data_IF_458891106266
#
_entry.id   IF_458891106266
#
_cell.length_a   1.000
_cell.length_b   1.000
_cell.length_c   1.000
_cell.angle_alpha   90.00
_cell.angle_beta   90.00
_cell.angle_gamma   90.00
#
_symmetry.space_group_name_H-M   'P 1'
#
loop_
_entity.id
_entity.type
_entity.pdbx_description
1 polymer ?
#
# COMPACT_ATOMS: atom_id res chain seq x y z
N UNK A 1 -13.49 12.98 23.45
CA UNK A 1 -12.59 13.57 23.27
C UNK A 1 -12.25 13.88 24.93
N UNK A 2 -13.56 13.68 25.79
CA UNK A 2 -13.23 13.63 27.58
C UNK A 2 -12.32 12.35 27.71
N UNK A 3 -12.90 11.14 26.81
CA UNK A 3 -11.79 10.19 27.20
C UNK A 3 -10.12 10.29 27.10
N UNK A 4 -9.76 11.06 25.91
CA UNK A 4 -8.71 11.57 25.59
C UNK A 4 -8.16 12.09 26.42
N UNK A 5 -8.79 12.80 27.10
CA UNK A 5 -8.05 14.31 27.85
C UNK A 5 -7.78 13.14 29.20
N UNK A 6 -8.86 12.61 29.86
CA UNK A 6 -8.74 12.13 31.20
C UNK A 6 -7.98 10.69 31.10
N UNK A 7 -8.17 9.97 30.08
CA UNK A 7 -7.47 8.06 30.63
C UNK A 7 -6.21 8.56 29.84
N UNK A 8 -5.69 9.22 28.55
CA UNK A 8 -4.56 9.17 27.97
C UNK A 8 -3.26 10.04 28.77
N UNK A 9 -2.36 9.52 29.04
CA UNK A 9 -1.47 9.76 29.94
C UNK A 9 -0.54 10.51 28.91
N UNK A 10 0.00 11.90 29.08
CA UNK A 10 0.67 12.81 28.59
C UNK A 10 1.77 11.93 27.93
N UNK A 11 2.14 11.85 26.83
CA UNK A 11 3.58 11.05 26.21
C UNK A 11 4.75 11.50 25.92
N UNK A 12 4.29 13.17 25.98
CA UNK A 12 5.41 14.15 25.83
C UNK A 12 5.99 14.74 26.85
N UNK A 13 6.59 14.95 27.93
CA UNK A 13 6.81 16.14 28.73
C UNK A 13 7.01 17.42 28.01
N UNK A 14 6.52 18.59 29.20
CA UNK A 14 6.04 19.64 28.50
C UNK A 14 7.66 20.41 27.83
N UNK A 15 8.82 19.96 28.52
CA UNK A 15 10.05 20.38 28.41
C UNK A 15 10.97 19.85 27.32
N UNK A 16 10.10 18.84 26.76
CA UNK A 16 10.67 18.35 25.11
C UNK A 16 9.42 18.70 24.17
N UNK A 17 8.45 19.79 24.74
CA UNK A 17 7.80 20.34 23.38
C UNK A 17 8.31 21.10 22.51
N UNK A 18 9.34 20.79 21.63
CA UNK A 18 9.90 22.04 20.45
C UNK A 18 9.23 23.07 19.95
N UNK A 19 9.58 24.17 19.73
CA UNK A 19 8.92 25.40 19.28
C UNK A 19 8.01 24.69 18.18
N UNK A 20 7.10 25.90 18.33
CA UNK A 20 5.93 25.43 16.62
C UNK A 20 6.56 25.22 15.46
N UNK A 21 6.36 24.44 14.29
CA UNK A 21 6.74 24.13 13.54
C UNK A 21 6.88 25.69 12.89
N UNK A 22 7.89 25.84 12.42
CA UNK A 22 8.28 27.23 11.34
C UNK A 22 7.17 26.64 9.72
N UNK A 23 6.65 27.69 9.63
CA UNK A 23 5.72 27.90 8.58
C UNK A 23 6.20 26.97 6.84
N UNK A 24 7.60 27.26 7.16
CA UNK A 24 7.84 26.30 6.08
C UNK A 24 7.99 24.59 6.32
N UNK A 25 7.83 24.02 7.65
CA UNK A 25 8.12 22.65 8.09
C UNK A 25 6.03 22.35 8.00
N UNK A 26 5.35 23.06 7.81
CA UNK A 26 4.11 22.93 7.39
C UNK A 26 3.55 22.79 6.12
N UNK A 27 4.76 22.91 4.95
CA UNK A 27 4.53 22.99 3.25
C UNK A 27 4.35 21.27 3.29
N UNK A 28 3.48 20.76 2.81
CA UNK A 28 3.65 19.27 2.45
C UNK A 28 4.29 18.99 1.47
N UNK A 29 4.73 19.43 0.69
CA UNK A 29 5.16 19.65 -0.73
C UNK A 29 6.80 19.59 -0.23
N UNK A 30 7.74 20.75 0.72
CA UNK A 30 8.98 20.40 0.82
C UNK A 30 9.07 19.41 2.08
N UNK A 31 7.68 18.71 2.31
CA UNK A 31 8.70 17.32 3.05
C UNK A 31 8.61 15.98 2.48
N UNK A 32 7.42 16.17 1.52
CA UNK A 32 7.71 15.15 0.84
C UNK A 32 8.96 14.76 -0.11
N UNK A 33 9.15 16.05 -0.66
CA UNK A 33 10.59 16.29 -1.30
C UNK A 33 12.00 15.90 -0.38
N UNK A 34 11.66 16.54 0.97
CA UNK A 34 12.67 15.93 1.63
C UNK A 34 12.81 14.52 2.18
N UNK A 35 11.76 13.79 2.36
CA UNK A 35 11.67 12.45 2.74
C UNK A 35 12.18 11.66 1.27
N UNK A 36 11.90 11.58 0.14
CA UNK A 36 12.04 11.56 -0.69
C UNK A 36 13.56 11.60 -1.33
N UNK A 37 14.23 12.59 -1.10
CA UNK A 37 15.55 12.58 -1.03
C UNK A 37 16.54 12.44 0.18
N UNK A 38 15.84 11.69 1.20
CA UNK A 38 16.77 11.10 2.07
C UNK A 38 17.14 10.11 1.50
N UNK A 39 18.86 9.62 1.52
CA UNK A 39 18.78 8.48 1.00
C UNK A 39 18.57 7.33 1.84
N UNK A 40 18.58 7.39 2.94
CA UNK A 40 18.03 6.34 3.92
C UNK A 40 16.74 5.54 3.44
N UNK A 41 15.60 6.43 3.42
CA UNK A 41 15.10 6.24 3.25
C UNK A 41 13.67 6.91 1.67
N UNK A 42 13.78 7.48 1.27
CA UNK A 42 13.84 8.03 -0.13
C UNK A 42 13.29 6.29 -0.87
N UNK A 43 14.18 6.22 -1.13
CA UNK A 43 13.55 5.17 -1.97
C UNK A 43 12.41 3.81 -1.51
N UNK A 44 11.93 3.73 -0.32
CA UNK A 44 11.22 2.88 0.31
C UNK A 44 10.00 4.43 0.70
N UNK A 45 9.68 5.18 0.57
CA UNK A 45 8.61 6.36 0.29
C UNK A 45 8.54 6.54 -1.12
N UNK A 46 9.31 6.60 -2.10
CA UNK A 46 9.13 6.21 -3.78
C UNK A 46 8.13 5.15 -3.77
N UNK A 47 8.72 3.56 -3.30
CA UNK A 47 7.69 2.61 -3.50
C UNK A 47 6.73 2.50 -2.85
N UNK A 48 6.38 3.31 -1.71
CA UNK A 48 5.22 3.55 -0.67
C UNK A 48 4.16 4.19 -1.98
N UNK A 49 4.62 5.72 -2.46
CA UNK A 49 3.70 5.96 -3.54
C UNK A 49 3.20 5.23 -4.44
N UNK A 50 4.65 4.88 -5.13
CA UNK A 50 4.22 3.86 -6.66
C UNK A 50 3.10 2.95 -6.38
N UNK A 51 3.38 1.75 -5.08
CA UNK A 51 2.96 1.14 -4.70
C UNK A 51 1.08 1.46 -4.70
N UNK A 52 0.56 2.32 -3.82
CA UNK A 52 -0.65 3.01 -3.75
C UNK A 52 -1.20 3.54 -4.75
N UNK A 53 0.04 4.18 -6.01
CA UNK A 53 -0.35 4.67 -7.07
C UNK A 53 -1.24 3.21 -8.21
N UNK A 54 -0.29 1.97 -8.03
CA UNK A 54 -0.78 1.11 -9.20
C UNK A 54 -2.13 0.56 -8.44
N UNK A 55 -1.83 0.35 -7.05
CA UNK A 55 -3.09 -0.73 -6.30
C UNK A 55 -4.12 -0.02 -6.54
N UNK A 56 -4.47 1.79 -6.53
CA UNK A 56 -5.93 1.98 -6.46
C UNK A 56 -6.22 2.55 -8.19
N UNK A 57 -4.93 2.41 -8.71
CA UNK A 57 -5.33 2.50 -10.27
C UNK A 57 -6.00 1.64 -11.07
N UNK A 58 -5.64 0.06 -10.60
CA UNK A 58 -6.34 -0.62 -11.10
C UNK A 58 -7.29 -1.49 -10.16
N UNK A 59 -7.39 -0.96 -8.96
CA UNK A 59 -8.77 -1.51 -8.31
C UNK A 59 -9.84 -0.55 -7.75
N UNK A 60 -9.84 0.57 -8.89
CA UNK A 60 -10.73 1.72 -9.37
C UNK A 60 -11.55 0.81 -10.78
N UNK A 61 -10.89 0.73 -11.93
CA UNK A 61 -11.39 0.19 -12.75
C UNK A 61 -12.24 -1.58 -12.45
N UNK A 62 -11.53 -2.07 -11.39
CA UNK A 62 -11.87 -3.75 -11.12
C UNK A 62 -14.05 -3.70 -10.92
N UNK A 63 -14.56 -2.84 -10.92
CA UNK A 63 -16.00 -2.91 -11.04
C UNK A 63 -16.43 -3.26 -12.38
N UNK A 64 -16.01 -1.78 -12.86
CA UNK A 64 -16.22 -1.92 -14.29
C UNK A 64 -15.66 -2.89 -15.35
N UNK A 65 -14.54 -3.26 -15.26
CA UNK A 65 -14.10 -4.70 -15.13
C UNK A 65 -15.04 -6.15 -15.22
N UNK A 66 -15.18 -6.30 -14.20
CA UNK A 66 -16.41 -7.28 -13.81
C UNK A 66 -17.27 -7.03 -14.76
N UNK A 67 -18.23 -5.77 -14.91
CA UNK A 67 -19.49 -5.52 -15.50
C UNK A 67 -18.94 -5.97 -17.07
N UNK A 68 -18.54 -5.21 -17.61
CA UNK A 68 -18.05 -5.58 -18.87
C UNK A 68 -17.85 -7.09 -19.84
N UNK A 69 -16.54 -7.87 -18.58
CA UNK A 69 -15.78 -9.18 -19.07
C UNK A 69 -16.57 -10.30 -18.57
N UNK A 70 -17.41 -9.58 -17.62
CA UNK A 70 -18.08 -11.01 -16.56
C UNK A 70 -19.61 -10.39 -16.48
N UNK A 71 -20.01 -9.73 -16.87
CA UNK A 71 -21.18 -9.41 -17.00
C UNK A 71 -21.91 -9.42 -15.50
N UNK A 72 -21.13 -9.31 -14.44
CA UNK A 72 -21.18 -8.98 -12.99
C UNK A 72 -22.33 -7.90 -12.93
N UNK A 73 -23.11 -8.52 -11.88
CA UNK A 73 -24.02 -7.21 -11.24
C UNK A 73 -23.53 -6.83 -10.01
N UNK A 74 -24.18 -5.75 -9.17
CA UNK A 74 -23.69 -5.47 -8.10
C UNK A 74 -23.54 -6.47 -7.15
N UNK A 75 -23.75 -7.15 -6.64
CA UNK A 75 -24.00 -8.83 -5.89
C UNK A 75 -22.63 -9.56 -5.98
N UNK A 76 -22.05 -9.96 -6.94
CA UNK A 76 -21.14 -10.84 -7.12
C UNK A 76 -19.91 -9.63 -7.34
N UNK A 77 -19.97 -8.43 -7.44
CA UNK A 77 -18.86 -7.36 -7.46
C UNK A 77 -18.62 -7.15 -5.55
N UNK A 78 -19.89 -7.19 -4.96
CA UNK A 78 -19.62 -6.83 -3.51
C UNK A 78 -19.18 -7.77 -2.89
N UNK A 79 -19.45 -9.26 -2.98
CA UNK A 79 -18.99 -10.76 -2.61
C UNK A 79 -17.29 -10.42 -2.76
N UNK A 80 -17.25 -9.70 -3.79
CA UNK A 80 -15.12 -9.50 -4.16
C UNK A 80 -14.88 -9.21 -3.22
N UNK A 81 -15.57 -7.43 -3.26
CA UNK A 81 -14.66 -6.92 -1.89
C UNK A 81 -14.98 -7.29 -0.71
N UNK A 82 -16.11 -8.57 -0.03
CA UNK A 82 -16.52 -8.59 0.84
C UNK A 82 -15.07 -9.78 1.47
N UNK A 83 -14.25 -10.40 0.12
CA UNK A 83 -13.82 -11.18 0.30
C UNK A 83 -12.23 -10.78 0.71
N UNK A 84 -12.24 -9.74 -0.58
CA UNK A 84 -11.22 -8.55 0.25
C UNK A 84 -11.33 -8.23 1.73
N UNK A 85 -12.18 -7.45 2.31
CA UNK A 85 -12.31 -7.59 3.46
C UNK A 85 -12.18 -8.36 4.37
N UNK A 86 -12.58 -9.61 4.67
CA UNK A 86 -12.55 -11.05 5.31
C UNK A 86 -10.98 -11.04 5.55
N UNK A 87 -10.39 -11.19 4.24
CA UNK A 87 -9.02 -11.98 4.40
C UNK A 87 -7.67 -10.97 4.95
N UNK A 88 -8.31 -9.62 4.39
CA UNK A 88 -7.31 -8.28 5.09
C UNK A 88 -7.52 -8.38 6.51
N UNK A 89 -8.47 -8.63 7.45
CA UNK A 89 -8.52 -8.92 8.34
C UNK A 89 -8.08 -9.90 8.79
N UNK A 90 -8.30 -11.38 8.58
CA UNK A 90 -7.81 -11.68 8.55
C UNK A 90 -6.02 -11.86 8.83
N UNK A 91 -5.50 -11.63 7.73
CA UNK A 91 -3.85 -11.24 7.31
C UNK A 91 -3.49 -9.87 8.88
N UNK A 92 -4.13 -9.23 8.62
CA UNK A 92 -3.78 -7.60 9.67
C UNK A 92 -3.91 -8.04 10.88
N UNK A 93 -4.81 -8.70 11.29
CA UNK A 93 -5.58 -8.83 12.48
C UNK A 93 -5.04 -10.22 13.33
N UNK A 94 -4.40 -10.56 12.79
CA UNK A 94 -3.98 -12.30 13.30
C UNK A 94 -2.97 -12.42 12.41
N UNK A 95 -2.14 -12.57 11.45
CA UNK A 95 -1.49 -12.73 10.62
C UNK A 95 0.12 -12.53 10.91
N UNK A 96 -0.37 -11.13 10.72
CA UNK A 96 0.81 -10.34 10.32
C UNK A 96 2.31 -10.28 11.68
N UNK A 97 1.31 -10.28 13.08
CA UNK A 97 2.19 -10.47 13.88
C UNK A 97 3.04 -11.46 13.83
N UNK A 98 3.02 -12.89 13.84
CA UNK A 98 3.94 -14.03 13.79
C UNK A 98 4.54 -13.80 12.43
N UNK A 99 3.85 -13.36 11.21
CA UNK A 99 4.37 -13.36 10.29
C UNK A 99 6.02 -12.37 10.18
N UNK A 100 5.70 -11.23 10.96
CA UNK A 100 6.51 -10.23 11.07
C UNK A 100 7.85 -10.67 12.00
N UNK A 101 7.36 -11.27 12.79
CA UNK A 101 8.41 -11.77 13.95
C UNK A 101 9.09 -13.04 13.37
N UNK A 102 8.92 -14.14 12.45
CA UNK A 102 9.90 -14.77 11.92
C UNK A 102 10.29 -14.57 10.63
N UNK A 103 9.80 -13.83 9.66
CA UNK A 103 10.35 -13.81 7.89
C UNK A 103 10.81 -12.35 8.23
N UNK A 104 10.67 -11.03 9.20
CA UNK A 104 11.27 -9.73 9.18
C UNK A 104 10.21 -9.07 8.48
N UNK A 105 10.10 -7.90 8.43
CA UNK A 105 9.41 -6.51 7.78
C UNK A 105 9.91 -6.39 5.98
N UNK A 106 10.86 -6.83 5.92
CA UNK A 106 11.85 -6.68 4.58
C UNK A 106 11.23 -8.02 3.63
N UNK A 107 11.30 -9.13 4.01
CA UNK A 107 11.09 -10.37 3.14
C UNK A 107 9.33 -10.08 3.26
N UNK A 108 8.40 -10.02 4.15
CA UNK A 108 6.89 -9.77 3.88
C UNK A 108 6.81 -8.56 3.09
N UNK A 109 7.51 -7.85 2.99
CA UNK A 109 7.07 -6.66 2.15
C UNK A 109 7.33 -7.62 0.06
N UNK A 110 8.25 -7.97 0.34
CA UNK A 110 8.67 -8.37 -1.26
C UNK A 110 7.58 -10.25 -1.43
N UNK A 111 7.50 -10.58 -0.47
CA UNK A 111 6.17 -11.72 -0.88
C UNK A 111 4.93 -10.63 -1.04
N UNK A 112 4.42 -9.66 0.10
CA UNK A 112 3.93 -9.12 -0.26
C UNK A 112 3.22 -8.50 -1.54
N UNK A 113 3.92 -8.22 -2.23
CA UNK A 113 4.47 -7.76 -3.18
C UNK A 113 4.38 -8.46 -5.01
N UNK A 114 4.50 -9.79 -4.19
CA UNK A 114 4.41 -10.72 -5.35
C UNK A 114 3.28 -11.51 -5.61
N UNK A 115 2.52 -11.58 -4.32
CA UNK A 115 1.20 -11.83 -4.32
C UNK A 115 0.19 -10.67 -4.80
N UNK A 116 0.38 -9.41 -4.42
CA UNK A 116 -0.43 -8.51 -4.78
C UNK A 116 -0.23 -8.59 -6.98
N UNK A 117 1.34 -8.61 -7.31
CA UNK A 117 1.07 -8.63 -8.64
C UNK A 117 1.02 -10.11 -9.16
N UNK A 118 0.86 -11.26 -8.74
CA UNK A 118 -0.20 -12.24 -9.43
C UNK A 118 -1.69 -12.35 -8.90
N UNK A 119 -2.07 -11.57 -7.94
CA UNK A 119 -3.70 -11.64 -7.90
C UNK A 119 -4.11 -10.47 -9.22
N UNK A 120 -2.98 -8.88 -9.16
CA UNK A 120 -3.49 -8.48 -10.19
C UNK A 120 -3.89 -8.81 -12.05
N UNK A 121 -2.84 -9.91 -11.89
CA UNK A 121 -2.30 -10.56 -13.28
C UNK A 121 -3.24 -11.84 -13.62
N UNK A 122 -3.77 -12.17 -12.23
CA UNK A 122 -4.68 -13.56 -12.46
C UNK A 122 -6.46 -12.66 -12.49
N UNK A 123 -6.47 -11.55 -12.77
CA UNK A 123 -7.73 -11.13 -12.89
C UNK A 123 -8.06 -11.39 -14.09
N UNK A 124 -7.50 -10.42 -15.19
CA UNK A 124 -7.64 -10.34 -16.80
C UNK A 124 -7.40 -11.43 -17.44
N UNK A 125 -6.70 -12.73 -16.82
CA UNK A 125 -6.64 -13.96 -17.34
C UNK A 125 -7.71 -15.34 -17.13
N UNK A 126 -8.09 -14.67 -16.07
CA UNK A 126 -9.61 -15.62 -16.07
C UNK A 126 -10.37 -16.05 -17.00
N UNK A 127 -10.76 -17.15 -17.31
CA UNK A 127 -11.70 -17.71 -18.09
C UNK A 127 -13.30 -16.88 -18.01
N UNK A 128 -13.75 -16.62 -18.66
CA UNK A 128 -15.56 -16.04 -18.66
C UNK A 128 -16.08 -16.96 -17.65
N UNK A 129 -15.92 -18.58 -18.50
CA UNK A 129 -16.74 -20.04 -17.75
C UNK A 129 -16.42 -19.79 -16.67
N UNK A 130 -14.91 -19.68 -15.40
CA UNK A 130 -14.81 -19.73 -14.43
C UNK A 130 -14.50 -18.61 -13.20
N UNK A 131 -15.13 -17.43 -14.49
CA UNK A 131 -14.90 -16.02 -13.82
C UNK A 131 -15.19 -15.96 -12.46
N UNK A 132 -16.07 -16.96 -11.59
CA UNK A 132 -16.43 -16.80 -10.18
C UNK A 132 -15.29 -17.38 -9.46
N UNK A 133 -14.85 -18.48 -9.61
CA UNK A 133 -13.93 -19.05 -8.62
C UNK A 133 -12.63 -18.30 -8.97
N UNK A 134 -12.03 -18.12 -10.30
CA UNK A 134 -11.18 -17.49 -10.93
C UNK A 134 -11.14 -15.83 -10.05
N UNK A 135 -11.45 -14.88 -9.90
CA UNK A 135 -11.69 -13.80 -9.64
C UNK A 135 -11.49 -14.06 -7.94
N UNK A 136 -12.51 -14.93 -7.44
CA UNK A 136 -12.75 -14.61 -6.01
C UNK A 136 -10.91 -14.88 -5.58
N UNK A 137 -10.50 -16.26 -5.86
CA UNK A 137 -9.05 -16.42 -5.93
C UNK A 137 -8.61 -15.28 -5.88
N UNK A 138 -8.39 -14.49 -6.75
CA UNK A 138 -7.40 -13.88 -7.32
C UNK A 138 -7.77 -12.06 -6.39
N UNK A 139 -8.74 -11.57 -6.26
CA UNK A 139 -9.19 -10.94 -4.74
C UNK A 139 -8.69 -11.25 -3.35
N UNK A 140 -8.65 -12.71 -3.44
CA UNK A 140 -7.95 -13.46 -1.95
C UNK A 140 -6.53 -13.53 -1.94
N UNK A 141 -5.49 -13.54 -3.02
CA UNK A 141 -4.68 -13.32 -3.22
C UNK A 141 -3.97 -12.04 -3.02
N UNK A 142 -4.58 -11.13 -3.81
CA UNK A 142 -4.18 -9.95 -3.56
C UNK A 142 -4.63 -9.12 -2.24
N UNK A 143 -5.87 -9.75 -1.64
CA UNK A 143 -5.45 -9.08 -0.54
C UNK A 143 -5.12 -9.29 0.80
N UNK A 144 -4.64 -10.93 0.43
CA UNK A 144 -3.57 -11.11 1.32
C UNK A 144 -2.36 -10.61 0.77
N UNK A 145 -2.16 -10.30 -0.58
CA UNK A 145 -0.66 -9.35 -0.72
C UNK A 145 -0.54 -8.19 -0.02
N UNK A 146 -1.70 -7.46 0.21
CA UNK A 146 -1.73 -5.53 0.15
C UNK A 146 -1.67 -5.93 2.01
N UNK A 147 -2.73 -7.15 2.41
CA UNK A 147 -2.39 -6.85 4.19
C UNK A 147 -1.01 -7.02 4.85
N UNK A 148 0.16 -7.80 3.72
CA UNK A 148 1.28 -7.54 4.62
C UNK A 148 2.23 -6.61 3.83
N UNK A 149 1.78 -5.91 2.73
CA UNK A 149 2.90 -4.88 2.39
C UNK A 149 2.58 -3.89 2.80
N UNK A 150 1.37 -3.18 3.41
CA UNK A 150 0.90 -1.97 3.94
C UNK A 150 1.69 -1.60 5.21
N UNK A 151 1.09 -2.68 6.07
CA UNK A 151 1.90 -2.08 7.22
C UNK A 151 3.73 -2.52 7.59
N UNK A 152 3.92 -3.67 6.87
CA UNK A 152 5.46 -4.25 6.86
C UNK A 152 6.27 -2.95 5.61
N UNK A 153 5.48 -1.98 4.53
CA UNK A 153 6.63 -1.13 4.45
C UNK A 153 6.26 0.50 5.06
N UNK A 154 5.23 0.42 5.67
CA UNK A 154 5.28 1.30 6.43
C UNK A 154 6.68 1.25 7.58
N UNK A 155 6.69 -0.01 8.35
CA UNK A 155 7.65 -0.27 9.35
C UNK A 155 8.89 -0.14 9.00
N UNK A 156 9.28 -0.27 7.98
CA UNK A 156 10.62 -0.61 7.14
C UNK A 156 11.10 1.07 7.33
N UNK A 157 10.26 1.75 6.72
CA UNK A 157 10.05 3.51 6.60
C UNK A 157 10.19 3.83 8.00
N UNK A 158 9.32 3.83 9.09
CA UNK A 158 9.72 3.80 10.18
C UNK A 158 10.96 3.76 11.01
N UNK A 159 11.31 3.02 10.86
CA UNK A 159 12.53 1.91 11.72
C UNK A 159 13.84 2.78 11.01
N UNK A 160 14.24 3.54 10.04
CA UNK A 160 15.31 3.93 9.21
C UNK A 160 15.02 4.89 10.06
N UNK A 161 14.62 5.82 10.49
CA UNK A 161 14.41 7.40 11.33
C UNK A 161 14.03 7.08 12.48
N UNK A 162 15.26 8.28 13.08
CA UNK A 162 15.82 8.54 14.22
C UNK A 162 14.31 9.09 15.15
N UNK A 163 14.47 8.66 16.34
CA UNK A 163 12.83 8.69 16.53
C UNK A 163 12.51 10.60 16.51
N UNK A 164 12.92 12.01 16.51
CA UNK A 164 12.77 13.08 16.09
C UNK A 164 12.34 13.25 14.84
N UNK A 165 12.37 12.47 13.89
CA UNK A 165 12.05 12.72 12.77
C UNK A 165 10.30 11.65 12.06
N UNK A 166 10.90 10.65 13.21
CA UNK A 166 9.11 9.54 12.33
C UNK A 166 7.90 10.27 12.13
N UNK A 167 7.46 11.48 13.67
CA UNK A 167 6.07 11.94 12.91
C UNK A 167 5.76 12.59 11.55
N UNK A 168 6.97 13.38 11.54
CA UNK A 168 6.85 14.02 9.86
C UNK A 168 6.92 13.01 8.56
N UNK A 169 7.76 11.91 9.10
CA UNK A 169 8.11 10.84 7.69
C UNK A 169 7.25 10.55 7.88
N UNK A 170 6.01 9.37 9.01
CA UNK A 170 4.84 8.99 8.56
C UNK A 170 3.63 10.47 8.15
N UNK A 171 3.60 11.52 8.26
CA UNK A 171 2.66 12.38 7.65
C UNK A 171 3.09 12.48 6.09
N UNK A 172 4.37 12.58 5.75
CA UNK A 172 4.64 12.49 4.79
C UNK A 172 4.58 10.96 3.97
N UNK A 173 4.65 10.13 4.60
CA UNK A 173 4.34 8.59 3.62
C UNK A 173 2.74 8.68 3.76
N UNK A 174 1.74 8.90 4.49
CA UNK A 174 0.01 9.79 4.83
C UNK A 174 -0.48 10.07 3.53
N UNK A 175 0.68 11.32 3.24
CA UNK A 175 0.45 12.63 1.37
C UNK A 175 1.19 11.77 0.56
N UNK A 176 2.03 11.28 0.90
CA UNK A 176 2.30 10.05 -0.33
C UNK A 176 1.13 9.14 -1.09
N UNK A 177 0.72 8.14 0.03
CA UNK A 177 -0.45 7.34 0.15
C UNK A 177 -1.35 8.25 -0.97
N UNK A 178 -1.81 9.41 -0.02
CA UNK A 178 -2.90 10.31 -0.51
C UNK A 178 -2.87 10.56 -2.06
N UNK A 179 -1.66 10.85 -2.48
CA UNK A 179 -1.01 11.21 -3.58
C UNK A 179 -1.30 10.06 -5.18
N UNK A 180 -0.55 8.82 -4.39
CA UNK A 180 -0.75 8.13 -4.93
C UNK A 180 -2.10 7.13 -5.39
N UNK A 181 -3.35 7.37 -4.29
CA UNK A 181 -4.60 6.65 -4.50
C UNK A 181 -5.83 8.18 -5.07
N UNK A 182 -4.99 9.52 -5.10
CA UNK A 182 -5.38 10.20 -5.98
C UNK A 182 -5.25 10.03 -7.61
N UNK A 183 -3.85 10.08 -7.43
CA UNK A 183 -3.13 9.51 -9.15
C UNK A 183 -3.83 8.58 -9.82
N UNK A 184 -3.98 7.01 -8.95
CA UNK A 184 -4.04 5.76 -9.50
C UNK A 184 -5.22 5.75 -10.65
N UNK A 185 -6.20 6.28 -9.90
CA UNK A 185 -7.43 6.16 -10.61
C UNK A 185 -8.14 6.56 -12.03
N UNK A 186 -7.55 8.08 -12.03
CA UNK A 186 -7.49 8.98 -13.31
C UNK A 186 -6.18 8.16 -14.63
N UNK A 187 -5.63 7.67 -13.86
CA UNK A 187 -4.23 7.37 -15.19
C UNK A 187 -4.59 5.80 -15.35
N UNK A 188 -5.54 4.64 -14.77
CA UNK A 188 -5.96 3.82 -14.97
C UNK A 188 -6.76 4.06 -15.78
N UNK A 189 -7.76 5.00 -15.30
CA UNK A 189 -9.04 5.38 -16.64
C UNK A 189 -8.64 5.33 -17.76
N UNK A 190 -7.52 6.33 -18.24
CA UNK A 190 -6.79 6.76 -19.13
C UNK A 190 -6.07 6.02 -19.86
N UNK A 191 -5.85 4.85 -19.06
CA UNK A 191 -4.52 3.67 -19.71
C UNK A 191 -6.53 2.83 -20.48
N UNK A 192 -7.20 2.42 -19.88
CA UNK A 192 -8.58 1.65 -19.69
C UNK A 192 -8.78 1.78 -21.22
N UNK A 193 -8.90 3.45 -21.21
CA UNK A 193 -9.56 3.86 -22.37
C UNK A 193 -8.44 4.08 -23.96
N UNK A 194 -7.71 4.35 -23.49
CA UNK A 194 -6.50 4.43 -25.03
C UNK A 194 -5.82 3.02 -25.20
N UNK A 195 -5.26 2.25 -24.14
CA UNK A 195 -4.89 0.93 -24.16
C UNK A 195 -5.07 -0.23 -24.25
N UNK A 196 -6.76 -0.27 -24.01
CA UNK A 196 -7.46 -1.40 -23.40
C UNK A 196 -7.75 -1.73 -22.07
N UNK A 197 -8.86 -2.55 -22.04
CA UNK A 197 -9.54 -3.21 -20.90
C UNK A 197 -8.33 -4.01 -19.74
N UNK A 198 -7.68 -4.64 -20.24
CA UNK A 198 -6.66 -5.38 -19.76
C UNK A 198 -5.41 -4.79 -18.89
N UNK A 199 -5.20 -3.12 -19.65
CA UNK A 199 -3.95 -2.39 -19.84
C UNK A 199 -3.45 -1.75 -18.17
N UNK A 200 -4.44 -1.27 -17.21
CA UNK A 200 -4.56 -0.98 -15.92
C UNK A 200 -4.02 -2.29 -14.87
N UNK A 201 -4.00 -3.70 -15.75
CA UNK A 201 -3.92 -4.73 -14.71
C UNK A 201 -2.47 -4.97 -14.98
N UNK A 202 -1.92 -4.96 -16.27
CA UNK A 202 -0.52 -5.10 -16.51
C UNK A 202 0.63 -3.72 -16.65
N UNK A 203 -0.04 -2.36 -16.39
CA UNK A 203 0.64 -1.49 -16.62
C UNK A 203 0.74 -1.44 -14.57
N UNK A 204 -0.26 -1.90 -13.96
CA UNK A 204 -0.25 -1.73 -12.39
C UNK A 204 1.35 -2.92 -12.07
N UNK A 205 0.84 -4.05 -12.44
CA UNK A 205 1.64 -5.29 -12.31
C UNK A 205 3.05 -4.92 -12.50
N UNK A 206 3.55 -4.29 -14.02
CA UNK A 206 5.23 -3.67 -14.75
C UNK A 206 5.03 -2.39 -13.32
N UNK A 207 4.18 -1.44 -12.75
CA UNK A 207 4.60 -0.56 -11.89
C UNK A 207 5.07 -1.52 -10.49
N UNK A 208 4.00 -2.46 -9.94
CA UNK A 208 4.63 -3.04 -8.64
C UNK A 208 5.55 -4.04 -8.68
N UNK A 209 6.24 -4.33 -9.86
CA UNK A 209 7.68 -5.01 -10.40
C UNK A 209 8.64 -4.09 -10.15
N UNK A 210 8.55 -2.93 -10.27
CA UNK A 210 9.50 -1.63 -9.96
C UNK A 210 9.34 -1.26 -8.86
N UNK A 211 8.39 -1.18 -8.27
CA UNK A 211 8.15 -1.30 -6.26
C UNK A 211 9.41 -2.09 -5.87
N UNK A 212 8.74 -3.84 -6.41
CA UNK A 212 9.66 -5.03 -5.84
C UNK A 212 11.01 -4.96 -5.76
N UNK A 213 11.42 -4.33 -7.02
CA UNK A 213 12.78 -3.96 -7.40
C UNK A 213 13.70 -2.78 -6.44
N UNK A 214 12.69 -1.93 -6.17
CA UNK A 214 13.09 -0.91 -5.29
C UNK A 214 13.12 -1.24 -3.55
N UNK A 215 12.53 -1.83 -3.47
CA UNK A 215 12.39 -2.76 -1.93
C UNK A 215 13.69 -3.87 -1.88
N UNK A 216 13.83 -4.77 -2.67
CA UNK A 216 14.97 -6.07 -3.20
C UNK A 216 16.30 -5.01 -3.04
N UNK A 217 16.77 -4.00 -3.79
CA UNK A 217 17.85 -3.08 -3.46
C UNK A 217 18.12 -2.17 -1.99
N UNK A 218 16.75 -2.15 -0.98
CA UNK A 218 16.76 -1.31 0.35
C UNK A 218 16.68 -2.65 0.76
N UNK A 219 17.36 -3.95 1.55
CA UNK A 219 17.83 -4.25 2.51
C UNK A 219 18.02 -3.32 3.70
N UNK A 220 17.03 -4.04 4.85
CA UNK A 220 17.36 -3.36 6.19
C UNK A 220 19.02 -3.92 6.87
N UNK A 221 19.74 -3.29 6.86
CA UNK A 221 21.08 -3.53 7.40
C UNK A 221 20.86 -3.99 8.68
N UNK A 222 20.92 -5.48 8.94
CA UNK A 222 20.91 -6.25 10.29
C UNK A 222 21.75 -5.52 11.44
N UNK A 223 21.21 -4.91 11.65
CA UNK A 223 22.56 -3.89 12.89
C UNK A 223 22.01 -5.49 13.86
N UNK A 224 23.29 -6.11 13.74
CA UNK A 224 24.17 -7.31 14.31
C UNK A 224 23.67 -6.82 16.29
N UNK A 225 22.66 -7.16 17.08
CA UNK A 225 22.89 -7.00 18.22
C UNK A 225 23.30 -8.05 19.40
#
# INVERSE_FOLDING_TARGET
LAVVLTLLPETHPVTERRVLPRKRDLNPLAQITRVIGNPAVGRLALSFFLFFLAFNGFTAILVLYFKQQFNWGPELATTAFLIVGVVATVVQGGLIGPLVSRFGEWKLTLIGLGLVIAGSLLIPTTDPEQARSGVFTAVAILASGTGLVTPSLRSLVSRRLSNEGQGAALGSLQALQSLGSFLGPPIAGVAYDLLGETSPFFGGAGLLMLVMLLVSRSPLEETAA
#
